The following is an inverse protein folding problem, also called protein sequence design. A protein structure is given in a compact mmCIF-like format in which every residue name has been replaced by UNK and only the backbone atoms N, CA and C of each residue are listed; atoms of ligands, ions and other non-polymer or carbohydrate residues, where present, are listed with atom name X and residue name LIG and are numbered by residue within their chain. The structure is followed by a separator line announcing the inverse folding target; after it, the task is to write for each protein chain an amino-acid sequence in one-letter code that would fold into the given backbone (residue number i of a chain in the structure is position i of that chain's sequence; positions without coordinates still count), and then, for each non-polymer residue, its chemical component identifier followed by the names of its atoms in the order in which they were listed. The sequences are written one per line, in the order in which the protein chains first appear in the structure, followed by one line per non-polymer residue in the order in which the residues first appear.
data_IF_534799706125
#
_entry.id   IF_534799706125
#
_cell.length_a   1.000
_cell.length_b   1.000
_cell.length_c   1.000
_cell.angle_alpha   90.00
_cell.angle_beta   90.00
_cell.angle_gamma   90.00
#
_symmetry.space_group_name_H-M   'P 1'
#
loop_
_entity.id
_entity.type
_entity.pdbx_description
1 polymer ?
#
# COMPACT_ATOMS: atom_id res chain seq x y z
N UNK A 1 35.38 -62.72 25.72
CA UNK A 1 34.21 -61.78 25.60
C UNK A 1 34.51 -60.10 25.36
N UNK A 2 34.99 -59.81 25.58
CA UNK A 2 35.83 -58.49 25.22
C UNK A 2 35.51 -57.94 23.49
N UNK A 3 35.37 -58.77 22.56
CA UNK A 3 35.26 -58.82 21.15
C UNK A 3 33.66 -58.67 20.75
N UNK A 4 32.96 -59.17 21.11
CA UNK A 4 31.30 -59.16 21.20
C UNK A 4 30.47 -58.01 22.24
N UNK A 5 31.67 -57.26 23.44
CA UNK A 5 31.46 -55.91 23.98
C UNK A 5 31.70 -54.76 23.06
N UNK A 6 32.73 -55.02 22.72
CA UNK A 6 33.19 -53.94 21.45
C UNK A 6 32.06 -53.79 20.19
N UNK A 7 31.39 -55.00 19.70
CA UNK A 7 30.43 -54.96 18.44
C UNK A 7 29.11 -54.48 18.95
N UNK A 8 28.85 -54.47 20.60
CA UNK A 8 27.56 -53.89 21.16
C UNK A 8 27.58 -52.29 20.53
N UNK A 9 28.73 -52.16 21.39
CA UNK A 9 28.78 -50.74 21.74
C UNK A 9 28.77 -49.50 19.94
N UNK A 10 29.53 -50.67 19.28
CA UNK A 10 29.09 -49.85 18.00
C UNK A 10 27.88 -49.91 17.26
N UNK A 11 27.24 -50.93 17.48
CA UNK A 11 25.72 -50.87 17.43
C UNK A 11 24.68 -50.01 18.25
N UNK A 12 25.01 -49.97 19.40
CA UNK A 12 24.35 -49.07 20.54
C UNK A 12 24.82 -47.84 19.48
N UNK A 13 26.11 -47.34 19.30
CA UNK A 13 26.29 -45.77 18.88
C UNK A 13 25.75 -45.81 17.66
N UNK A 14 25.62 -46.56 16.62
CA UNK A 14 24.98 -46.76 15.24
C UNK A 14 23.08 -45.57 15.46
N UNK A 15 22.91 -47.00 16.44
CA UNK A 15 21.11 -46.95 16.48
C UNK A 15 20.71 -45.04 17.07
N UNK A 16 22.26 -44.76 18.14
CA UNK A 16 21.56 -43.49 18.55
C UNK A 16 21.78 -42.37 17.63
N UNK A 17 22.94 -42.31 17.00
CA UNK A 17 22.95 -40.96 15.76
C UNK A 17 22.10 -41.62 14.75
N UNK A 18 21.50 -43.07 14.60
CA UNK A 18 20.43 -43.04 13.73
C UNK A 18 19.09 -42.38 13.86
N UNK A 19 18.99 -42.44 15.59
CA UNK A 19 17.59 -41.82 15.98
C UNK A 19 18.00 -40.15 16.45
N UNK A 20 18.97 -40.18 16.32
CA UNK A 20 19.04 -38.54 16.58
C UNK A 20 18.60 -37.88 15.35
N UNK A 21 19.42 -38.59 14.32
CA UNK A 21 19.04 -37.98 12.48
C UNK A 21 17.39 -38.36 12.19
N UNK A 22 16.72 -39.14 12.96
CA UNK A 22 15.41 -38.96 12.81
C UNK A 22 14.56 -38.12 13.50
N UNK A 23 15.02 -37.69 14.62
CA UNK A 23 14.89 -37.03 15.42
C UNK A 23 14.43 -35.10 14.99
N UNK A 24 16.04 -35.08 13.98
CA UNK A 24 16.61 -33.88 13.74
C UNK A 24 15.28 -33.75 12.51
N UNK A 25 15.33 -34.87 11.67
CA UNK A 25 14.41 -34.75 10.86
C UNK A 25 12.44 -34.74 11.11
N UNK A 26 12.29 -35.34 11.97
CA UNK A 26 11.11 -34.64 12.70
C UNK A 26 10.89 -33.40 13.02
N UNK A 27 11.45 -33.18 13.99
CA UNK A 27 11.98 -31.36 14.25
C UNK A 27 12.02 -30.45 12.95
N UNK A 28 12.68 -31.05 12.05
CA UNK A 28 12.67 -29.71 10.90
C UNK A 28 10.98 -29.81 10.40
N UNK A 29 10.40 -31.46 10.02
CA UNK A 29 9.20 -31.25 9.56
C UNK A 29 8.08 -30.63 10.28
N UNK A 30 8.78 -30.72 11.89
CA UNK A 30 7.38 -29.70 12.58
C UNK A 30 7.96 -28.39 12.51
N UNK A 31 8.47 -28.03 12.49
CA UNK A 31 8.88 -26.42 12.37
C UNK A 31 8.33 -26.11 11.05
N UNK A 32 8.60 -27.15 9.92
CA UNK A 32 8.17 -26.80 8.58
C UNK A 32 6.62 -26.14 8.79
N UNK A 33 5.88 -27.74 9.34
CA UNK A 33 4.03 -27.48 9.65
C UNK A 33 3.99 -26.53 10.44
N UNK A 34 5.11 -26.10 11.41
CA UNK A 34 4.62 -24.96 12.60
C UNK A 34 4.56 -23.61 12.04
N UNK A 35 5.46 -23.58 10.58
CA UNK A 35 5.41 -22.13 9.51
C UNK A 35 4.37 -21.84 8.82
N UNK A 36 4.01 -22.98 8.29
CA UNK A 36 2.61 -23.38 8.09
C UNK A 36 0.65 -23.39 8.06
N UNK A 37 1.30 -23.64 9.77
CA UNK A 37 -0.20 -23.68 10.71
C UNK A 37 0.05 -22.51 11.06
N UNK A 38 1.07 -21.88 11.43
CA UNK A 38 1.03 -20.27 12.60
C UNK A 38 0.42 -19.74 11.25
N UNK A 39 0.48 -19.90 9.84
CA UNK A 39 -0.27 -18.84 8.98
C UNK A 39 -1.53 -18.93 8.95
N UNK A 40 -2.64 -19.68 9.43
CA UNK A 40 -3.85 -19.74 9.36
C UNK A 40 -4.14 -19.37 10.68
N UNK A 41 -3.66 -18.61 11.80
CA UNK A 41 -4.83 -18.24 12.88
C UNK A 41 -4.44 -17.40 14.01
N UNK A 42 -2.66 -18.01 14.25
CA UNK A 42 -2.34 -17.01 15.31
C UNK A 42 -1.33 -16.03 14.96
N UNK A 43 -0.67 -15.71 13.64
CA UNK A 43 0.02 -14.95 13.25
C UNK A 43 -0.79 -13.58 13.26
N UNK A 44 -2.50 -13.99 12.35
CA UNK A 44 -3.25 -12.86 12.13
C UNK A 44 -3.59 -12.52 13.57
N UNK A 45 -3.57 -12.78 14.55
CA UNK A 45 -4.15 -12.54 15.45
C UNK A 45 -3.13 -11.07 16.08
N UNK A 46 -1.97 -11.79 16.56
CA UNK A 46 -1.01 -11.01 16.38
C UNK A 46 -0.19 -9.87 15.56
N UNK A 47 -0.47 -10.10 14.35
CA UNK A 47 -1.15 -8.93 13.00
C UNK A 47 -2.46 -7.65 13.46
N UNK A 48 -3.27 -8.00 13.97
CA UNK A 48 -3.87 -7.58 13.85
C UNK A 48 -3.89 -7.05 15.24
N UNK A 49 -3.50 -7.36 16.43
CA UNK A 49 -2.98 -7.04 17.56
C UNK A 49 -2.26 -5.64 17.25
N UNK A 50 -0.96 -5.93 16.49
CA UNK A 50 0.08 -4.81 16.45
C UNK A 50 -0.55 -4.14 15.80
N UNK A 51 -1.51 -4.44 14.34
CA UNK A 51 -2.56 -3.20 14.01
C UNK A 51 -2.88 -2.59 14.67
N UNK A 52 -3.73 -2.80 15.47
CA UNK A 52 -4.47 -2.16 16.09
C UNK A 52 -3.55 -1.38 17.23
N UNK A 53 -2.72 -1.52 18.21
CA UNK A 53 -1.93 -0.90 18.93
C UNK A 53 -1.28 -0.01 18.09
N UNK A 54 -0.60 0.02 16.76
CA UNK A 54 0.17 0.43 16.00
C UNK A 54 -0.77 1.53 15.14
N UNK A 55 -1.98 1.58 15.19
CA UNK A 55 -2.95 2.92 14.59
C UNK A 55 -3.37 3.56 16.07
N UNK A 56 -2.44 4.88 15.87
CA UNK A 56 -3.18 5.93 17.17
C UNK A 56 -4.97 5.86 16.67
N UNK A 57 -5.37 5.98 17.87
CA UNK A 57 -6.88 6.02 17.65
C UNK A 57 -7.25 7.10 17.81
N UNK A 58 -6.47 8.48 18.68
CA UNK A 58 -6.99 9.56 18.95
C UNK A 58 -7.22 10.59 17.85
N UNK A 59 -6.25 10.19 16.63
CA UNK A 59 -7.35 11.14 15.73
C UNK A 59 -8.85 11.00 15.10
N UNK A 60 -9.74 12.13 15.48
CA UNK A 60 -10.72 11.86 15.07
C UNK A 60 -11.30 12.31 13.29
N UNK A 61 -10.27 12.76 12.81
CA UNK A 61 -10.42 13.18 11.39
C UNK A 61 -10.23 12.11 10.44
N UNK A 62 -9.52 10.93 10.52
CA UNK A 62 -9.48 10.14 9.41
C UNK A 62 -9.06 8.66 9.90
N UNK A 63 -10.47 7.67 9.98
CA UNK A 63 -10.45 6.42 10.13
C UNK A 63 -10.22 5.49 8.75
N UNK A 64 -8.48 6.02 8.18
CA UNK A 64 -8.28 5.55 7.12
C UNK A 64 -8.42 3.68 6.85
N UNK A 65 -7.87 3.37 8.54
CA UNK A 65 -7.65 1.61 8.10
C UNK A 65 -8.87 0.63 8.53
N UNK A 66 -9.82 1.51 8.45
CA UNK A 66 -11.53 0.77 9.14
C UNK A 66 -12.16 1.11 7.51
N UNK A 67 -12.98 -0.38 6.98
CA UNK A 67 -12.67 -1.46 7.37
C UNK A 67 -11.48 -2.15 7.45
N UNK A 68 -10.89 -2.96 7.78
CA UNK A 68 -9.47 -3.58 7.54
C UNK A 68 -9.76 -4.19 6.27
N UNK A 69 -8.64 -3.96 5.25
CA UNK A 69 -8.91 -5.22 4.11
C UNK A 69 -8.08 -6.31 4.19
N UNK A 70 -9.10 -7.05 4.50
CA UNK A 70 -8.41 -8.73 4.19
C UNK A 70 -9.18 -9.68 2.88
N UNK A 71 -8.19 -10.72 2.39
CA UNK A 71 -8.36 -11.46 1.30
C UNK A 71 -9.64 -12.02 1.79
N UNK A 72 -10.87 -12.08 1.23
CA UNK A 72 -11.62 -13.39 2.14
C UNK A 72 -11.91 -14.15 0.33
N UNK A 73 -12.03 -15.50 0.57
CA UNK A 73 -11.96 -16.30 -0.66
C UNK A 73 -13.98 -15.68 -0.83
N UNK A 74 -14.08 -15.46 -2.45
CA UNK A 74 -15.81 -15.35 -2.69
C UNK A 74 -15.94 -16.32 -3.63
N UNK A 75 -16.95 -17.93 -3.88
CA UNK A 75 -16.68 -18.99 -4.52
C UNK A 75 -15.85 -19.95 -4.40
N UNK A 76 -15.47 -20.66 -5.77
CA UNK A 76 -14.07 -21.27 -5.46
C UNK A 76 -12.79 -20.54 -5.71
N UNK A 77 -12.86 -19.96 -6.90
CA UNK A 77 -11.65 -19.16 -7.43
C UNK A 77 -11.07 -17.72 -7.43
N UNK A 78 -11.87 -16.95 -6.64
CA UNK A 78 -11.73 -15.46 -6.32
C UNK A 78 -12.13 -15.44 -4.91
N UNK A 79 -10.81 -14.27 -4.77
CA UNK A 79 -10.53 -13.52 -3.79
C UNK A 79 -10.79 -11.84 -3.32
N UNK A 80 -11.46 -11.57 -2.62
CA UNK A 80 -12.22 -10.27 -2.30
C UNK A 80 -11.14 -9.74 -1.28
N UNK A 81 -10.67 -8.23 -1.81
CA UNK A 81 -9.61 -7.73 -0.93
C UNK A 81 -10.67 -6.55 -0.04
N UNK A 82 -11.11 -5.71 -0.54
CA UNK A 82 -11.82 -4.16 0.37
C UNK A 82 -12.45 -3.98 -0.96
N UNK A 83 -13.85 -3.08 -0.08
CA UNK A 83 -15.30 -3.00 -0.59
C UNK A 83 -15.47 -1.63 -0.20
N UNK A 84 -16.07 -0.72 -1.31
CA UNK A 84 -16.00 0.81 -0.98
C UNK A 84 -17.66 0.78 -1.81
N UNK A 85 -18.26 1.77 -0.81
CA UNK A 85 -19.73 2.38 -1.28
C UNK A 85 -19.52 3.68 -1.86
N UNK A 86 -20.46 4.17 -3.33
CA UNK A 86 -20.29 5.19 -3.98
C UNK A 86 -21.55 5.68 -4.00
N UNK A 87 -22.25 6.39 -3.43
CA UNK A 87 -23.72 6.87 -3.94
C UNK A 87 -23.13 7.53 -5.08
N UNK A 88 -24.58 8.01 -5.85
CA UNK A 88 -24.84 8.13 -6.67
C UNK A 88 -25.34 9.31 -6.62
N UNK A 89 -24.72 10.95 -7.16
CA UNK A 89 -25.21 12.10 -6.56
C UNK A 89 -26.39 12.87 -7.23
N UNK A 90 -26.74 12.05 -8.51
CA UNK A 90 -27.71 12.77 -9.87
C UNK A 90 -28.89 11.46 -9.84
N UNK A 91 -28.58 10.21 -9.35
CA UNK A 91 -29.67 9.54 -9.64
C UNK A 91 -30.16 8.55 -8.28
N UNK A 92 -30.90 8.24 -7.94
CA UNK A 92 -31.73 7.47 -6.69
C UNK A 92 -30.33 6.15 -6.70
N UNK A 93 -29.86 5.54 -6.19
CA UNK A 93 -29.09 4.59 -5.66
C UNK A 93 -27.36 4.73 -5.43
N UNK A 94 -26.98 4.07 -5.82
CA UNK A 94 -25.34 3.74 -5.85
C UNK A 94 -25.11 2.38 -6.44
N UNK A 95 -23.73 2.35 -6.21
CA UNK A 95 -22.87 1.57 -6.80
C UNK A 95 -21.92 0.66 -5.89
N UNK A 96 -21.52 -0.73 -4.93
CA UNK A 96 -20.49 -1.02 -4.58
C UNK A 96 -19.23 -1.66 -5.23
N UNK A 97 -18.03 -0.65 -5.12
CA UNK A 97 -16.80 -0.91 -5.80
C UNK A 97 -16.09 -2.32 -5.23
N UNK A 98 -15.72 -3.16 -5.46
CA UNK A 98 -14.42 -4.27 -4.74
C UNK A 98 -13.61 -4.72 -5.60
N UNK A 99 -12.58 -5.00 -4.60
CA UNK A 99 -11.27 -5.04 -5.64
C UNK A 99 -10.98 -6.88 -5.18
N UNK A 100 -11.16 -7.43 -6.52
CA UNK A 100 -10.93 -8.73 -6.87
C UNK A 100 -10.01 -9.31 -7.16
N UNK A 101 -9.73 -10.63 -7.02
CA UNK A 101 -8.59 -11.38 -7.43
C UNK A 101 -9.06 -13.14 -8.00
N UNK A 102 -9.08 -13.48 -9.20
CA UNK A 102 -9.36 -14.94 -9.39
C UNK A 102 -8.49 -15.63 -10.10
N UNK A 103 -8.38 -16.72 -10.22
CA UNK A 103 -7.62 -17.93 -10.81
C UNK A 103 -7.79 -17.47 -12.07
N UNK A 104 -6.40 -17.60 -12.80
CA UNK A 104 -6.68 -17.13 -14.44
C UNK A 104 -7.24 -18.22 -15.37
N UNK A 105 -8.45 -18.20 -15.61
CA UNK A 105 -9.26 -18.70 -16.33
C UNK A 105 -10.45 -19.42 -15.67
N UNK A 106 -10.68 -18.80 -14.58
CA UNK A 106 -11.79 -18.64 -13.56
C UNK A 106 -13.08 -17.93 -14.63
N UNK A 107 -14.70 -18.40 -15.23
CA UNK A 107 -15.59 -18.28 -15.26
C UNK A 107 -16.03 -17.28 -14.00
N UNK A 108 -16.63 -15.48 -14.49
CA UNK A 108 -16.91 -14.85 -13.57
C UNK A 108 -18.47 -14.46 -13.46
N UNK A 109 -19.24 -15.75 -12.68
CA UNK A 109 -20.68 -15.49 -12.84
C UNK A 109 -21.14 -15.57 -11.17
N UNK A 110 -21.13 -14.21 -10.96
CA UNK A 110 -22.23 -13.93 -9.64
C UNK A 110 -22.85 -13.23 -9.53
N UNK A 111 -24.18 -13.60 -8.29
CA UNK A 111 -25.17 -12.41 -7.92
C UNK A 111 -24.51 -11.82 -6.79
N UNK A 112 -25.28 -10.63 -6.60
CA UNK A 112 -24.52 -9.43 -5.78
C UNK A 112 -25.99 -9.05 -4.49
N UNK A 113 -25.45 -8.75 -3.52
CA UNK A 113 -26.81 -8.21 -2.08
C UNK A 113 -25.90 -7.64 -1.77
N UNK A 114 -26.01 -6.11 -1.37
CA UNK A 114 -26.26 -5.56 -0.18
C UNK A 114 -27.18 -5.77 0.86
N UNK A 115 -26.01 -5.32 2.04
CA UNK A 115 -26.88 -5.49 3.36
C UNK A 115 -27.05 -3.99 4.08
N UNK A 116 -28.25 -3.64 4.36
CA UNK A 116 -28.24 -2.91 5.61
C UNK A 116 -28.33 -2.96 6.84
N UNK A 117 -27.95 -2.00 7.61
CA UNK A 117 -27.75 -2.04 8.88
C UNK A 117 -29.08 -2.61 9.89
N UNK A 118 -30.07 -2.27 9.00
CA UNK A 118 -31.71 -2.83 9.26
C UNK A 118 -31.55 -4.38 9.21
N UNK A 119 -30.80 -5.30 8.87
CA UNK A 119 -31.00 -6.35 8.29
C UNK A 119 -31.16 -6.73 7.53
N UNK A 120 -31.69 -5.64 6.77
CA UNK A 120 -32.35 -6.24 5.36
C UNK A 120 -31.09 -6.46 3.91
N UNK A 121 -31.96 -7.29 3.35
CA UNK A 121 -30.77 -7.41 2.13
C UNK A 121 -31.54 -6.99 0.72
N UNK A 122 -30.82 -6.16 0.10
CA UNK A 122 -31.65 -5.64 -1.34
C UNK A 122 -30.16 -6.49 -2.34
N UNK A 123 -30.61 -7.02 -3.54
CA UNK A 123 -30.15 -7.73 -4.58
C UNK A 123 -29.54 -6.54 -5.90
N UNK A 124 -28.49 -6.38 -6.13
CA UNK A 124 -28.03 -5.53 -6.87
C UNK A 124 -27.56 -6.10 -8.24
N UNK A 125 -27.74 -5.51 -9.06
CA UNK A 125 -27.09 -5.84 -10.29
C UNK A 125 -25.38 -5.64 -10.56
N UNK A 126 -25.02 -7.37 -10.39
CA UNK A 126 -23.96 -7.10 -10.61
C UNK A 126 -22.95 -6.96 -12.40
N UNK A 127 -21.99 -6.03 -12.50
CA UNK A 127 -21.57 -6.22 -13.58
C UNK A 127 -19.60 -6.41 -12.67
N UNK A 128 -18.37 -6.50 -13.85
CA UNK A 128 -17.42 -6.51 -13.56
C UNK A 128 -16.22 -5.97 -14.94
N UNK A 129 -14.85 -5.31 -14.24
CA UNK A 129 -14.05 -4.84 -15.15
C UNK A 129 -12.95 -5.58 -14.96
N UNK A 130 -12.21 -5.91 -15.91
CA UNK A 130 -11.07 -6.74 -15.80
C UNK A 130 -10.17 -5.69 -15.90
N UNK A 131 -8.75 -5.58 -15.22
CA UNK A 131 -7.88 -4.73 -15.53
C UNK A 131 -7.12 -4.70 -16.25
N UNK A 132 -6.79 -3.73 -17.24
CA UNK A 132 -6.77 -3.52 -18.75
C UNK A 132 -5.33 -3.33 -19.02
N UNK A 133 -4.12 -3.37 -17.72
CA UNK A 133 -2.87 -3.49 -18.12
C UNK A 133 -2.45 -5.02 -18.10
N UNK A 134 -3.46 -5.94 -18.09
CA UNK A 134 -3.01 -7.62 -18.18
C UNK A 134 -2.98 -7.84 -19.82
N UNK A 135 -3.92 -6.98 -20.87
CA UNK A 135 -3.98 -7.43 -22.15
C UNK A 135 -2.65 -7.20 -23.00
N UNK A 136 -1.88 -5.96 -22.03
CA UNK A 136 -0.51 -5.74 -22.72
C UNK A 136 0.65 -6.62 -22.23
N UNK A 137 0.81 -7.39 -21.55
CA UNK A 137 1.69 -8.49 -20.88
C UNK A 137 0.89 -9.52 -20.75
N UNK A 138 1.34 -10.40 -22.27
CA UNK A 138 0.63 -11.69 -22.16
C UNK A 138 1.90 -12.90 -21.78
N UNK A 139 1.39 -12.74 -20.22
CA UNK A 139 2.75 -13.18 -19.03
C UNK A 139 2.11 -14.49 -19.07
N UNK A 140 2.66 -15.80 -19.65
CA UNK A 140 2.53 -17.22 -19.06
C UNK A 140 2.09 -17.46 -17.42
N UNK A 141 3.47 -16.53 -16.89
CA UNK A 141 3.78 -16.74 -15.52
C UNK A 141 2.55 -16.57 -14.67
N UNK A 142 1.47 -15.50 -14.86
CA UNK A 142 0.64 -15.19 -14.24
C UNK A 142 -0.72 -16.03 -13.71
N UNK A 143 -0.71 -16.90 -12.35
CA UNK A 143 -1.44 -17.69 -11.92
C UNK A 143 -3.04 -16.96 -11.66
N UNK A 144 -2.94 -15.58 -12.00
CA UNK A 144 -4.28 -14.86 -11.43
C UNK A 144 -4.51 -13.67 -12.16
N UNK A 145 -5.68 -13.11 -12.15
CA UNK A 145 -6.47 -12.17 -12.33
C UNK A 145 -7.41 -11.40 -11.80
N UNK A 146 -6.79 -9.80 -12.25
CA UNK A 146 -7.21 -8.60 -11.46
C UNK A 146 -8.71 -8.09 -12.41
N UNK A 147 -9.57 -8.39 -11.15
CA UNK A 147 -10.97 -8.08 -11.16
C UNK A 147 -11.36 -6.91 -10.52
N UNK A 148 -12.34 -5.64 -11.14
CA UNK A 148 -13.76 -4.90 -10.31
C UNK A 148 -14.69 -4.77 -10.68
N UNK A 149 -14.94 -5.44 -9.58
CA UNK A 149 -16.94 -6.26 -9.46
C UNK A 149 -17.33 -5.09 -8.78
N UNK A 150 -18.75 -4.38 -9.17
CA UNK A 150 -19.63 -3.83 -9.13
C UNK A 150 -20.90 -4.58 -8.83
N UNK A 151 -21.53 -3.32 -7.83
CA UNK A 151 -22.92 -3.96 -7.72
C UNK A 151 -23.70 -3.08 -7.37
N UNK A 152 -24.78 -2.12 -8.45
CA UNK A 152 -25.58 -1.39 -8.41
C UNK A 152 -26.72 -1.64 -7.87
N UNK A 153 -27.43 -0.37 -7.29
CA UNK A 153 -28.64 -0.23 -7.23
C UNK A 153 -29.39 0.98 -7.77
N UNK A 154 -30.32 0.79 -7.88
CA UNK A 154 -30.90 2.24 -8.76
C UNK A 154 -32.00 2.83 -7.97
N UNK A 155 -32.39 1.92 -6.21
CA UNK A 155 -33.35 3.16 -5.61
C UNK A 155 -31.98 3.44 -4.02
N UNK A 156 -32.70 4.37 -3.72
CA UNK A 156 -31.71 4.91 -2.44
C UNK A 156 -32.44 4.23 -1.16
N UNK A 157 -31.83 3.08 -1.03
CA UNK A 157 -31.83 2.32 0.74
C UNK A 157 -30.96 3.03 1.88
N UNK A 158 -30.48 4.14 1.37
CA UNK A 158 -29.15 4.37 2.79
C UNK A 158 -27.92 4.34 2.03
N UNK A 159 -27.27 3.80 3.73
CA UNK A 159 -26.27 3.59 3.42
C UNK A 159 -26.09 2.07 3.92
N UNK A 160 -25.36 1.37 2.67
CA UNK A 160 -25.37 -0.53 3.21
C UNK A 160 -24.34 -0.35 4.13
N UNK A 161 -23.98 -1.66 4.70
CA UNK A 161 -23.01 -1.98 5.75
C UNK A 161 -22.31 -3.07 5.48
N UNK A 162 -22.63 -3.83 4.59
CA UNK A 162 -21.70 -4.63 3.49
C UNK A 162 -22.37 -5.41 2.35
N UNK A 163 -21.44 -5.76 1.44
CA UNK A 163 -22.01 -6.88 0.21
C UNK A 163 -21.57 -7.54 0.48
N UNK A 164 -22.12 -8.57 -0.78
CA UNK A 164 -22.46 -10.25 -0.44
C UNK A 164 -22.05 -10.40 -1.96
N UNK A 165 -21.04 -11.37 -2.59
CA UNK A 165 -21.09 -12.08 -3.88
C UNK A 165 -21.46 -13.14 -3.86
N UNK A 166 -22.68 -14.02 -4.33
CA UNK A 166 -22.95 -15.17 -4.13
C UNK A 166 -22.52 -15.68 -6.02
N UNK A 167 -21.77 -16.98 -5.72
CA UNK A 167 -20.90 -17.74 -7.15
C UNK A 167 -22.25 -18.23 -7.48
N UNK A 168 -22.89 -18.28 -8.33
CA UNK A 168 -24.19 -19.12 -9.46
C UNK A 168 -24.15 -20.64 -9.26
N UNK A 169 -22.73 -20.84 -9.50
CA UNK A 169 -21.98 -22.41 -9.10
C UNK A 169 -21.96 -23.05 -7.88
N UNK A 170 -22.42 -22.43 -7.04
CA UNK A 170 -21.62 -23.13 -5.64
C UNK A 170 -22.91 -22.82 -5.00
N UNK A 171 -23.07 -23.83 -4.00
CA UNK A 171 -23.77 -23.61 -2.64
C UNK A 171 -23.18 -23.50 -1.47
N UNK A 172 -22.17 -22.99 -1.86
CA UNK A 172 -21.54 -21.85 -0.07
C UNK A 172 -22.49 -20.64 -0.14
N UNK A 173 -22.15 -20.51 1.36
CA UNK A 173 -23.10 -19.03 1.79
C UNK A 173 -21.93 -18.14 1.91
N UNK A 174 -23.12 -16.70 0.87
CA UNK A 174 -22.11 -15.61 0.61
C UNK A 174 -21.36 -14.97 1.78
N UNK A 175 -19.97 -14.34 1.25
CA UNK A 175 -19.34 -13.93 2.51
C UNK A 175 -19.66 -12.42 2.24
N UNK A 176 -19.91 -11.74 3.44
CA UNK A 176 -19.89 -10.32 3.57
C UNK A 176 -19.16 -10.06 3.91
N UNK A 177 -18.81 -8.70 3.00
CA UNK A 177 -17.40 -7.81 2.95
C UNK A 177 -17.89 -6.83 3.73
N UNK A 178 -17.64 -5.67 4.26
CA UNK A 178 -17.91 -4.59 4.84
C UNK A 178 -17.49 -3.56 4.05
N UNK A 179 -18.47 -2.32 4.40
CA UNK A 179 -18.34 -1.34 3.12
C UNK A 179 -17.57 -0.06 3.40
N UNK A 180 -16.40 0.55 3.02
CA UNK A 180 -16.54 1.67 3.22
C UNK A 180 -17.15 3.11 2.54
N UNK A 181 -17.75 3.51 3.24
CA UNK A 181 -18.64 4.70 2.60
C UNK A 181 -18.10 5.82 2.27
N UNK A 182 -17.65 5.85 0.93
CA UNK A 182 -17.04 7.32 0.32
C UNK A 182 -18.17 8.31 0.47
N UNK A 183 -18.17 8.72 1.32
CA UNK A 183 -19.88 10.48 1.29
C UNK A 183 -18.76 11.36 0.86
N UNK A 184 -19.29 12.26 -0.07
CA UNK A 184 -18.94 14.10 -0.08
C UNK A 184 -18.69 14.63 1.56
N UNK A 185 -18.29 15.01 1.63
CA UNK A 185 -18.20 16.00 2.82
C UNK A 185 -19.63 17.29 2.05
N UNK A 186 -20.67 16.85 3.16
CA UNK A 186 -21.90 17.41 2.89
C UNK A 186 -21.66 18.87 3.46
N UNK A 187 -22.14 20.30 2.43
CA UNK A 187 -21.32 21.69 3.31
C UNK A 187 -23.02 22.16 4.16
N UNK A 188 -23.90 21.57 4.45
CA UNK A 188 -24.96 21.77 4.90
C UNK A 188 -25.36 20.61 6.33
N UNK A 189 -24.19 21.25 7.37
CA UNK A 189 -24.81 21.07 8.96
C UNK A 189 -24.79 22.71 9.47
N UNK A 190 -26.32 22.61 9.29
CA UNK A 190 -27.19 24.03 10.14
C UNK A 190 -26.84 23.87 11.81
N UNK A 191 -25.54 23.81 12.10
CA UNK A 191 -25.57 23.57 13.36
C UNK A 191 -23.86 25.11 13.87
N UNK A 192 -24.17 25.04 14.69
CA UNK A 192 -22.88 26.29 15.07
C UNK A 192 -22.31 25.25 15.71
N UNK A 193 -21.63 24.46 15.22
CA UNK A 193 -20.58 23.77 15.83
C UNK A 193 -19.28 23.87 14.37
N UNK A 194 -17.85 24.30 14.59
CA UNK A 194 -16.98 24.85 13.87
C UNK A 194 -17.08 23.65 12.75
N UNK A 195 -16.47 24.29 10.84
CA UNK A 195 -17.15 23.76 9.82
C UNK A 195 -16.46 22.81 9.83
N UNK A 196 -16.70 21.53 8.90
CA UNK A 196 -15.88 20.48 8.12
C UNK A 196 -14.64 19.78 8.61
N UNK A 197 -14.21 18.88 9.04
CA UNK A 197 -12.77 18.69 8.86
C UNK A 197 -12.13 18.90 7.82
N UNK A 198 -11.15 19.87 8.00
CA UNK A 198 -10.26 19.80 6.62
C UNK A 198 -9.96 18.43 5.93
N UNK A 199 -9.51 19.07 4.68
CA UNK A 199 -9.09 17.97 4.03
C UNK A 199 -7.72 17.63 4.46
N UNK A 200 -7.36 16.43 4.56
CA UNK A 200 -5.31 16.02 4.80
C UNK A 200 -4.63 16.77 3.55
N UNK A 201 -3.60 17.49 3.71
CA UNK A 201 -2.79 18.34 2.47
C UNK A 201 -2.32 16.85 1.55
N UNK A 202 -2.02 15.93 1.97
CA UNK A 202 -1.45 14.83 1.57
C UNK A 202 -1.33 13.58 2.01
N UNK A 203 -1.07 12.49 1.62
CA UNK A 203 -1.23 11.11 2.24
C UNK A 203 -0.33 10.28 1.38
N UNK A 204 1.01 9.52 2.15
CA UNK A 204 1.57 8.87 1.10
C UNK A 204 1.13 7.42 1.73
N UNK A 205 1.29 6.37 0.72
CA UNK A 205 0.97 5.10 0.96
C UNK A 205 2.28 4.62 0.43
N UNK A 206 2.53 3.52 1.62
CA UNK A 206 3.70 2.71 1.88
C UNK A 206 3.64 1.05 1.15
N UNK A 207 3.89 0.93 0.27
CA UNK A 207 4.26 -0.25 -0.45
C UNK A 207 5.65 -1.51 0.20
N UNK A 208 5.02 -1.80 1.25
CA UNK A 208 6.08 -2.95 1.77
C UNK A 208 6.01 -4.56 0.90
N UNK A 209 4.60 -4.50 0.39
CA UNK A 209 4.51 -5.67 -0.41
C UNK A 209 5.40 -5.83 -1.80
N UNK A 210 6.02 -4.82 -2.80
CA UNK A 210 6.46 -5.06 -3.69
C UNK A 210 8.39 -4.72 -2.93
N UNK A 211 8.27 -4.60 -2.01
CA UNK A 211 9.58 -4.00 -1.19
C UNK A 211 10.81 -5.27 -0.77
N UNK A 212 11.84 -5.00 -1.14
CA UNK A 212 12.84 -6.40 -1.14
C UNK A 212 13.53 -5.56 0.65
N UNK A 213 12.75 -6.67 2.03
CA UNK A 213 13.02 -6.24 2.91
C UNK A 213 14.47 -6.80 3.55
N UNK A 214 14.84 -7.96 2.49
CA UNK A 214 16.42 -8.27 2.95
C UNK A 214 17.35 -7.05 2.21
N UNK A 215 16.97 -6.01 1.42
CA UNK A 215 18.02 -5.07 0.84
C UNK A 215 19.00 -4.61 1.63
N UNK A 216 20.00 -3.96 1.16
CA UNK A 216 21.13 -3.79 1.82
C UNK A 216 20.28 -2.27 2.26
N UNK A 217 19.35 -1.46 1.86
CA UNK A 217 18.65 -0.27 2.42
C UNK A 217 17.76 -0.91 3.64
N UNK A 218 16.77 -1.93 3.68
CA UNK A 218 16.22 -2.48 4.47
C UNK A 218 16.52 -2.67 5.91
N UNK A 219 17.69 -2.95 5.45
CA UNK A 219 18.57 -3.80 7.06
C UNK A 219 19.19 -2.05 7.94
N UNK A 220 18.79 -1.21 6.89
CA UNK A 220 19.00 0.09 7.76
C UNK A 220 18.13 0.44 8.61
N UNK A 221 17.82 0.62 9.64
CA UNK A 221 16.63 1.14 10.28
C UNK A 221 16.57 2.00 10.21
N UNK A 222 17.83 2.96 10.38
CA UNK A 222 17.76 4.51 10.15
C UNK A 222 16.84 4.95 8.88
N UNK A 223 17.96 4.70 7.89
CA UNK A 223 17.10 4.76 6.21
C UNK A 223 15.74 3.92 6.18
N UNK A 224 15.11 3.56 6.92
CA UNK A 224 13.71 3.18 7.06
C UNK A 224 12.48 4.80 7.76
N UNK A 225 13.56 4.72 9.12
CA UNK A 225 12.87 5.64 9.87
C UNK A 225 12.85 7.32 8.68
N UNK A 226 14.23 7.28 8.26
CA UNK A 226 14.12 8.56 7.42
C UNK A 226 13.23 8.81 6.25
N UNK A 227 13.12 7.84 5.90
CA UNK A 227 11.57 7.95 4.75
C UNK A 227 10.48 8.65 5.66
N UNK A 228 9.87 7.86 6.60
CA UNK A 228 8.60 8.62 7.11
C UNK A 228 9.22 10.23 7.57
N UNK A 229 10.38 10.56 9.13
CA UNK A 229 10.83 11.61 9.20
C UNK A 229 10.89 12.88 7.97
N UNK A 230 11.24 12.63 6.87
CA UNK A 230 11.36 13.21 5.82
C UNK A 230 10.32 13.32 5.34
N UNK A 231 9.49 12.65 5.09
CA UNK A 231 7.65 12.83 4.36
C UNK A 231 6.83 13.75 5.48
N UNK A 232 7.20 13.19 6.74
CA UNK A 232 6.89 14.63 7.75
C UNK A 232 7.31 15.86 7.83
N UNK A 233 8.79 16.34 7.12
CA UNK A 233 9.14 17.39 7.45
C UNK A 233 8.67 18.37 6.20
N UNK A 234 8.22 17.83 5.45
CA UNK A 234 7.61 18.12 4.37
C UNK A 234 5.76 18.93 4.27
N UNK A 235 5.47 18.33 5.37
CA UNK A 235 4.13 18.46 5.97
C UNK A 235 3.29 17.15 5.90
N UNK A 236 3.57 16.17 5.52
CA UNK A 236 3.08 14.89 5.47
C UNK A 236 3.19 13.62 6.28
N UNK A 237 1.82 13.84 7.45
CA UNK A 237 1.96 12.95 8.97
C UNK A 237 1.37 11.76 8.88
N UNK A 238 0.41 11.46 7.71
CA UNK A 238 -0.69 10.21 7.65
C UNK A 238 -0.22 9.69 6.15
N UNK A 239 0.27 8.28 6.92
CA UNK A 239 0.61 7.15 5.66
C UNK A 239 -0.19 6.12 6.28
N UNK A 240 -0.82 5.15 4.79
CA UNK A 240 -1.28 4.09 5.11
C UNK A 240 0.31 3.02 4.46
N UNK A 241 0.21 1.69 5.60
CA UNK A 241 1.28 1.39 5.06
C UNK A 241 0.74 -0.07 4.70
N UNK A 242 0.80 -0.41 3.87
CA UNK A 242 0.76 -2.23 3.26
C UNK A 242 1.60 -3.21 3.41
N UNK A 243 1.26 -4.39 4.12
CA UNK A 243 2.08 -5.47 4.95
C UNK A 243 2.88 -4.63 5.93
N UNK A 244 2.17 -3.65 7.01
CA UNK A 244 2.68 -3.39 7.85
C UNK A 244 3.36 -4.09 9.05
N UNK A 245 2.85 -5.00 8.87
CA UNK A 245 3.78 -6.25 10.08
C UNK A 245 5.44 -6.88 9.41
N UNK A 246 5.69 -6.32 8.63
CA UNK A 246 7.23 -6.38 8.11
C UNK A 246 8.19 -4.87 8.25
N UNK A 247 7.32 -4.35 8.77
CA UNK A 247 8.13 -2.75 9.73
C UNK A 247 8.78 -3.37 10.64
N UNK A 248 10.18 -2.83 10.95
CA UNK A 248 10.70 -3.21 12.29
C UNK A 248 9.91 -2.60 13.68
N UNK A 249 9.95 -3.57 14.46
CA UNK A 249 9.24 -3.29 15.73
C UNK A 249 10.00 -1.72 15.93
N UNK A 250 10.92 -1.82 16.21
CA UNK A 250 12.30 -0.62 16.28
C UNK A 250 11.74 1.32 15.86
N UNK A 251 11.03 0.74 14.83
CA UNK A 251 10.87 1.60 14.04
C UNK A 251 9.94 2.47 13.89
N UNK A 252 9.02 1.37 14.60
CA UNK A 252 7.23 1.60 14.91
C UNK A 252 7.52 2.29 15.92
N UNK A 253 8.35 2.10 17.05
CA UNK A 253 8.74 2.30 18.42
C UNK A 253 8.69 4.08 18.63
N UNK A 254 10.20 4.34 17.45
CA UNK A 254 10.50 5.37 17.10
C UNK A 254 9.46 6.67 16.59
N UNK A 255 8.96 6.38 15.67
CA UNK A 255 7.58 6.83 15.14
C UNK A 255 6.18 6.98 16.13
N UNK A 256 6.59 6.44 17.07
CA UNK A 256 5.08 6.81 17.79
C UNK A 256 5.47 8.01 18.56
N UNK A 257 6.75 7.96 18.87
CA UNK A 257 7.25 9.64 19.16
C UNK A 257 7.16 10.55 18.71
N UNK A 258 6.76 10.93 17.35
CA UNK A 258 6.38 11.75 16.67
C UNK A 258 5.12 11.70 16.15
N UNK A 259 4.69 12.97 15.56
CA UNK A 259 3.60 13.42 15.28
C UNK A 259 2.87 12.54 14.00
N UNK A 260 3.65 11.54 13.39
CA UNK A 260 3.47 10.95 11.97
C UNK A 260 1.48 9.73 12.54
N UNK A 261 1.16 9.76 11.96
CA UNK A 261 0.19 8.59 11.74
C UNK A 261 -0.01 7.25 10.81
N UNK A 262 0.71 6.31 11.85
CA UNK A 262 0.84 5.23 10.73
C UNK A 262 -0.59 4.56 10.46
N UNK A 263 -0.92 3.84 9.57
CA UNK A 263 -2.14 3.26 9.18
C UNK A 263 -1.79 1.86 8.53
N UNK A 264 -2.10 1.22 9.68
CA UNK A 264 -1.13 -0.38 9.25
C UNK A 264 -2.60 -1.21 8.50
N UNK A 265 -1.78 -1.65 7.07
CA UNK A 265 -3.08 -2.62 6.64
C UNK A 265 -2.35 -3.78 5.91
N UNK A 266 -3.08 -4.72 6.61
CA UNK A 266 -2.49 -6.39 6.10
C UNK A 266 -2.58 -6.42 4.51
N UNK A 267 -1.79 -7.64 4.61
CA UNK A 267 -1.97 -8.00 2.43
C UNK A 267 -1.63 -9.00 2.27
N UNK A 268 -1.83 -9.90 3.01
CA UNK A 268 -1.75 -11.73 2.88
C UNK A 268 -2.36 -11.89 1.81
N UNK A 269 -1.41 -11.46 0.82
CA UNK A 269 -2.21 -12.03 -0.79
C UNK A 269 -2.12 -13.27 -0.70
N UNK A 270 -3.16 -13.98 -1.70
CA UNK A 270 -3.61 -15.67 -1.71
C UNK A 270 -2.77 -15.84 -2.96
N UNK A 271 -1.78 -15.08 -3.41
CA UNK A 271 -1.06 -16.08 -4.95
C UNK A 271 -0.07 -15.95 -4.34
N UNK A 272 0.56 -16.92 -4.68
CA UNK A 272 2.29 -17.07 -5.13
C UNK A 272 2.63 -15.70 -5.94
N UNK A 273 3.46 -14.85 -5.04
CA UNK A 273 4.07 -13.67 -5.65
C UNK A 273 5.58 -13.95 -6.46
N UNK A 274 5.56 -13.64 -7.45
CA UNK A 274 7.04 -14.00 -8.53
C UNK A 274 6.99 -12.32 -9.18
N UNK A 275 8.62 -11.96 -9.52
CA UNK A 275 8.67 -10.69 -10.01
C UNK A 275 7.72 -10.12 -11.16
N UNK A 276 7.23 -10.91 -12.13
CA UNK A 276 5.88 -10.73 -13.54
C UNK A 276 4.84 -9.92 -12.21
N UNK A 277 4.71 -10.77 -11.55
CA UNK A 277 3.17 -10.07 -10.83
C UNK A 277 3.23 -9.13 -9.87
N UNK A 278 4.47 -8.45 -9.73
CA UNK A 278 4.78 -7.56 -8.82
C UNK A 278 3.94 -5.77 -9.04
N UNK A 279 4.01 -5.65 -10.80
CA UNK A 279 3.43 -4.69 -11.22
C UNK A 279 1.68 -4.48 -10.51
N UNK A 280 1.40 -5.59 -10.97
CA UNK A 280 -0.09 -6.06 -10.81
C UNK A 280 -0.56 -6.03 -9.87
N UNK A 281 0.04 -6.68 -8.76
CA UNK A 281 -0.37 -5.99 -7.09
C UNK A 281 0.08 -4.74 -6.71
N UNK A 282 1.20 -3.66 -7.08
CA UNK A 282 1.16 -2.50 -7.29
C UNK A 282 0.01 -1.61 -7.81
N UNK A 283 -0.35 -2.35 -8.62
CA UNK A 283 -1.61 -1.36 -8.99
C UNK A 283 -2.92 -1.72 -8.47
N UNK A 284 -3.22 -2.95 -8.09
CA UNK A 284 -4.34 -3.42 -6.84
C UNK A 284 -4.06 -2.40 -5.71
N UNK A 285 -2.63 -2.62 -5.31
CA UNK A 285 -2.62 -1.56 -3.99
C UNK A 285 -2.66 0.05 -3.97
N UNK A 286 -2.65 0.56 -5.15
CA UNK A 286 -2.75 2.19 -5.83
C UNK A 286 -4.36 2.25 -5.89
N UNK A 287 -4.69 1.36 -6.37
CA UNK A 287 -6.66 1.02 -6.48
C UNK A 287 -6.97 1.82 -5.18
N UNK A 288 -6.65 0.71 -4.32
CA UNK A 288 -6.83 0.73 -2.92
C UNK A 288 -7.17 1.92 -1.68
N UNK A 289 -5.15 2.88 -2.33
CA UNK A 289 -5.09 3.71 -1.77
C UNK A 289 -5.96 4.83 -2.47
N UNK A 290 -5.42 5.13 -3.69
CA UNK A 290 -6.78 6.35 -4.07
C UNK A 290 -8.03 5.98 -3.16
N UNK A 291 -8.82 4.68 -3.26
CA UNK A 291 -10.20 4.57 -2.84
C UNK A 291 -10.52 4.96 -1.10
N UNK A 292 -9.02 4.63 -0.66
CA UNK A 292 -9.39 5.36 0.84
C UNK A 292 -8.74 6.53 1.19
N UNK A 293 -8.27 7.43 0.46
CA UNK A 293 -8.08 8.29 0.56
C UNK A 293 -8.81 9.08 -0.03
N UNK A 294 -10.13 9.10 -1.24
CA UNK A 294 -10.56 9.78 -1.34
C UNK A 294 -11.90 10.37 -0.51
N UNK A 295 -11.64 11.51 -0.55
CA UNK A 295 -12.82 12.40 0.12
C UNK A 295 -11.83 12.53 1.72
N UNK A 296 -10.86 12.38 1.84
CA UNK A 296 -9.96 12.41 2.95
C UNK A 296 -8.83 13.38 3.07
N UNK A 297 -7.62 13.07 1.90
CA UNK A 297 -6.75 14.04 1.69
C UNK A 297 -6.88 14.43 -0.08
N UNK A 298 -6.44 15.65 -0.06
CA UNK A 298 -5.99 16.28 -1.30
C UNK A 298 -5.48 15.49 -1.83
N UNK A 299 -4.16 15.22 -2.31
CA UNK A 299 -3.35 14.50 -2.73
C UNK A 299 -2.66 13.24 -2.17
N UNK A 300 -2.90 12.19 -2.84
CA UNK A 300 -2.40 10.88 -2.63
C UNK A 300 -0.62 10.16 -3.56
N UNK A 301 0.42 9.67 -2.86
CA UNK A 301 1.49 8.88 -3.49
C UNK A 301 1.48 8.03 -2.89
N UNK A 302 1.73 6.71 -4.18
CA UNK A 302 2.30 5.38 -3.54
C UNK A 302 3.37 5.27 -3.82
N UNK A 303 4.56 5.23 -2.82
CA UNK A 303 5.93 5.03 -2.49
C UNK A 303 6.52 3.36 -2.06
N UNK A 304 7.75 3.33 -1.92
CA UNK A 304 8.46 2.17 -1.28
C UNK A 304 8.81 3.06 -0.96
N UNK A 305 9.97 2.32 1.08
CA UNK A 305 10.34 2.89 1.44
C UNK A 305 11.72 3.30 0.92
N UNK A 306 12.24 3.09 0.04
CA UNK A 306 13.29 3.13 -0.61
C UNK A 306 13.36 4.45 -1.91
N UNK A 307 11.82 4.83 -1.38
CA UNK A 307 11.59 6.40 -2.69
C UNK A 307 11.02 7.70 -1.93
N UNK A 308 11.97 8.41 -2.04
CA UNK A 308 11.39 9.77 -1.41
C UNK A 308 11.15 10.59 -1.90
N UNK A 309 10.06 11.56 -1.86
CA UNK A 309 9.98 12.29 -2.67
C UNK A 309 10.29 13.92 -2.35
N UNK A 310 10.73 14.44 -3.02
CA UNK A 310 10.94 16.01 -3.15
C UNK A 310 9.98 16.68 -3.70
N UNK A 311 9.58 18.03 -2.68
CA UNK A 311 8.29 18.50 -3.35
C UNK A 311 9.09 20.22 -3.50
N UNK A 312 8.90 21.32 -4.31
CA UNK A 312 9.48 22.20 -4.29
C UNK A 312 9.18 23.34 -2.77
N UNK A 313 8.12 22.93 -2.48
CA UNK A 313 7.85 23.55 -0.84
C UNK A 313 7.04 22.59 -0.01
N UNK A 314 6.82 22.90 0.75
CA UNK A 314 5.88 22.11 1.83
C UNK A 314 4.32 21.77 1.48
N UNK A 315 3.71 21.15 1.76
CA UNK A 315 2.00 20.65 1.56
C UNK A 315 2.13 21.71 3.17
N UNK A 316 0.85 22.46 2.79
CA UNK A 316 0.12 23.24 3.94
C UNK A 316 -0.97 23.05 4.13
N UNK A 317 -1.49 22.78 5.73
CA UNK A 317 -3.31 22.85 5.93
C UNK A 317 -3.92 24.18 5.08
N UNK A 318 -3.03 25.40 5.44
CA UNK A 318 -3.32 27.15 5.33
C UNK A 318 -3.44 27.64 3.95
N UNK A 319 -3.67 27.10 3.00
CA UNK A 319 -3.44 27.63 1.62
C UNK A 319 -2.26 28.83 1.34
N UNK A 320 -1.35 28.44 2.13
CA UNK A 320 0.06 29.80 2.39
C UNK A 320 0.24 29.83 0.30
N UNK A 321 -0.04 30.99 0.34
CA UNK A 321 0.55 31.30 -0.95
C UNK A 321 2.18 30.67 -1.78
N UNK A 322 2.40 29.75 -2.32
CA UNK A 322 3.50 29.20 -2.75
C UNK A 322 3.11 27.67 -2.32
N UNK A 323 2.74 27.17 -1.55
CA UNK A 323 3.06 25.54 -1.34
C UNK A 323 2.29 24.92 -2.36
N UNK A 324 3.29 23.64 -2.61
CA UNK A 324 3.01 22.34 -3.55
C UNK A 324 1.60 22.23 -4.17
N UNK A 325 0.84 21.78 -3.06
CA UNK A 325 -0.65 21.95 -3.75
C UNK A 325 -1.37 23.12 -4.15
N UNK A 326 -1.18 24.51 -4.10
CA UNK A 326 -1.35 25.87 -4.61
C UNK A 326 -1.27 25.77 -6.04
N UNK A 327 0.37 25.22 -6.63
CA UNK A 327 0.98 25.00 -7.14
C UNK A 327 0.18 23.99 -8.72
N UNK A 328 0.07 23.09 -8.35
CA UNK A 328 -0.64 21.97 -8.55
C UNK A 328 -1.96 22.05 -8.97
N UNK A 329 -2.46 22.93 -8.51
CA UNK A 329 -4.33 23.39 -8.65
C UNK A 329 -4.11 24.36 -9.82
N UNK A 330 -2.74 25.40 -10.86
CA UNK A 330 -2.97 25.94 -11.77
C UNK A 330 -3.47 24.64 -12.86
N UNK A 331 -2.98 23.45 -12.92
CA UNK A 331 -3.33 22.82 -13.64
C UNK A 331 -5.06 22.29 -13.55
N UNK A 332 -5.46 22.15 -14.83
CA UNK A 332 -6.99 21.63 -15.23
C UNK A 332 -7.31 20.71 -13.97
N UNK A 333 -9.24 21.21 -13.71
CA UNK A 333 -9.28 20.11 -12.29
C UNK A 333 -9.28 18.76 -13.38
N UNK A 334 -9.54 18.51 -14.46
CA UNK A 334 -9.40 17.33 -14.86
C UNK A 334 -8.50 16.39 -14.88
N UNK A 335 -7.05 17.05 -14.44
CA UNK A 335 -5.94 16.61 -14.62
C UNK A 335 -5.68 16.25 -13.56
N UNK A 336 -6.03 14.54 -12.93
CA UNK A 336 -6.32 13.69 -11.59
C UNK A 336 -4.33 13.08 -11.31
N UNK A 337 -3.98 12.70 -12.26
CA UNK A 337 -2.33 12.26 -12.01
C UNK A 337 -1.21 13.03 -12.27
N UNK A 338 -0.59 13.29 -11.28
CA UNK A 338 1.00 13.93 -11.96
C UNK A 338 1.88 12.84 -11.93
N UNK A 339 2.66 12.77 -13.35
CA UNK A 339 3.97 12.14 -13.24
C UNK A 339 5.45 12.73 -12.74
N UNK A 340 5.71 11.93 -11.71
CA UNK A 340 6.82 12.69 -11.11
C UNK A 340 8.45 12.49 -11.56
N UNK A 341 9.80 12.89 -12.05
CA UNK A 341 10.46 12.56 -12.28
C UNK A 341 11.31 11.64 -11.31
N UNK A 342 11.26 10.50 -11.52
CA UNK A 342 12.53 9.33 -10.64
C UNK A 342 13.42 9.07 -11.07
N UNK A 343 14.33 9.32 -10.05
CA UNK A 343 15.80 9.15 -10.23
C UNK A 343 16.32 7.97 -9.15
N UNK A 344 17.38 7.41 -10.32
CA UNK A 344 18.15 5.99 -9.61
C UNK A 344 19.04 6.54 -8.64
N UNK A 345 19.24 6.73 -6.93
CA UNK A 345 20.21 7.60 -6.30
C UNK A 345 20.76 5.91 -5.93
N UNK A 346 22.37 6.34 -5.84
CA UNK A 346 22.99 5.29 -5.09
C UNK A 346 23.34 5.08 -3.47
N UNK A 347 22.92 3.97 -2.96
CA UNK A 347 22.50 4.05 -1.78
C UNK A 347 23.78 3.89 -1.22
N UNK A 348 24.68 4.84 -0.09
CA UNK A 348 25.34 4.57 0.74
C UNK A 348 25.43 4.97 1.90
N UNK A 349 25.29 3.50 2.68
CA UNK A 349 25.34 3.19 4.23
C UNK A 349 26.56 4.40 5.21
N UNK A 350 27.24 4.46 4.50
CA UNK A 350 27.95 5.38 5.00
C UNK A 350 27.54 7.06 5.15
N UNK A 351 26.82 7.47 4.53
CA UNK A 351 26.11 8.66 4.34
C UNK A 351 25.29 8.20 5.79
N UNK A 352 25.51 9.58 6.83
CA UNK A 352 24.23 10.01 8.22
C UNK A 352 22.81 9.85 7.11
N UNK A 353 22.43 10.60 6.33
CA UNK A 353 21.35 11.12 5.68
C UNK A 353 21.00 10.72 4.27
N UNK A 354 19.93 10.02 3.51
CA UNK A 354 19.53 9.69 2.55
C UNK A 354 19.42 10.58 1.54
N UNK A 355 19.32 12.00 1.56
CA UNK A 355 20.13 13.20 0.64
C UNK A 355 21.36 13.50 0.82
N UNK A 356 21.94 12.47 1.47
CA UNK A 356 23.62 13.13 1.48
C UNK A 356 24.10 12.20 0.40
N UNK A 357 23.37 11.49 -0.31
CA UNK A 357 23.69 10.55 -1.24
C UNK A 357 23.12 11.39 -2.86
N UNK A 358 24.68 11.60 -3.21
CA UNK A 358 24.62 12.88 -4.50
C UNK A 358 24.59 11.93 -6.08
N UNK A 359 25.34 10.79 -5.83
CA UNK A 359 25.22 10.37 -7.05
C UNK A 359 24.23 9.27 -7.73
N UNK A 360 23.73 9.59 -8.85
CA UNK A 360 22.33 8.91 -9.25
C UNK A 360 22.96 8.46 -10.66
N UNK A 361 21.91 7.30 -11.22
CA UNK A 361 22.21 5.95 -12.31
C UNK A 361 21.66 6.51 -13.27
N UNK A 362 21.87 7.54 -14.29
CA UNK A 362 20.55 8.00 -15.70
C UNK A 362 20.26 6.72 -16.22
N UNK A 363 21.15 5.36 -16.62
CA UNK A 363 20.48 4.96 -17.51
C UNK A 363 19.88 3.41 -16.43
N UNK A 364 19.38 3.45 -14.67
CA UNK A 364 18.91 2.98 -14.14
C UNK A 364 17.73 3.52 -14.42
N UNK A 365 16.65 3.00 -15.69
CA UNK A 365 15.60 3.55 -15.61
C UNK A 365 14.51 2.73 -14.29
N UNK A 366 13.42 3.63 -13.86
CA UNK A 366 12.37 3.19 -12.70
C UNK A 366 11.33 2.05 -13.23
N UNK A 367 11.24 0.95 -13.06
CA UNK A 367 10.34 -0.29 -13.10
C UNK A 367 8.67 0.43 -13.49
N UNK A 368 8.21 1.59 -12.68
CA UNK A 368 7.04 1.99 -12.87
C UNK A 368 7.15 3.67 -13.19
N UNK A 369 6.38 4.29 -13.25
CA UNK A 369 5.45 5.38 -12.87
C UNK A 369 5.32 5.87 -11.80
N UNK A 370 5.76 7.17 -11.49
CA UNK A 370 5.62 7.86 -9.76
C UNK A 370 4.47 8.52 -10.08
N UNK A 371 3.52 8.52 -9.51
CA UNK A 371 2.30 9.29 -9.92
C UNK A 371 1.89 10.14 -8.53
N UNK A 372 1.82 11.24 -8.59
CA UNK A 372 0.87 11.50 -7.61
C UNK A 372 -0.21 11.73 -7.90
N UNK A 373 -1.30 11.58 -7.13
CA UNK A 373 -2.70 11.70 -7.56
C UNK A 373 -3.49 12.90 -6.69
N UNK A 374 -4.21 13.72 -7.48
CA UNK A 374 -5.36 14.93 -6.60
C UNK A 374 -6.74 14.27 -6.51
N UNK A 375 -7.14 14.09 -5.42
CA UNK A 375 -8.22 13.51 -5.36
C UNK A 375 -9.64 14.00 -5.10
N UNK A 376 -9.25 15.16 -5.60
CA UNK A 376 -10.39 16.63 -5.25
C UNK A 376 -12.38 15.78 -6.43
N UNK A 377 -11.58 14.71 -7.52
CA UNK A 377 -12.79 14.82 -8.18
C UNK A 377 -13.69 13.41 -7.50
N UNK A 378 -14.52 13.17 -7.94
CA UNK A 378 -15.74 12.20 -7.46
C UNK A 378 -14.91 10.77 -8.12
N UNK A 379 -15.00 10.01 -6.79
CA UNK A 379 -14.16 8.74 -6.96
C UNK A 379 -14.33 7.73 -8.67
N UNK A 380 -15.48 7.64 -8.88
CA UNK A 380 -15.67 6.78 -10.54
C UNK A 380 -15.04 7.94 -11.53
N UNK A 381 -15.21 9.29 -11.89
CA UNK A 381 -14.08 10.23 -12.34
C UNK A 381 -12.60 9.58 -11.93
N UNK A 382 -12.06 9.55 -10.70
CA UNK A 382 -10.62 9.14 -10.60
C UNK A 382 -10.20 7.83 -11.12
N UNK A 383 -10.94 7.02 -10.95
CA UNK A 383 -10.75 5.89 -11.81
C UNK A 383 -11.01 5.40 -13.05
N UNK A 384 -11.61 6.15 -13.63
CA UNK A 384 -11.60 6.13 -14.69
C UNK A 384 -10.95 7.40 -15.85
N UNK A 385 -10.27 8.05 -15.48
CA UNK A 385 -9.39 9.32 -15.26
C UNK A 385 -8.08 8.91 -15.90
N UNK A 386 -7.52 9.41 -17.16
CA UNK A 386 -6.14 8.53 -18.02
C UNK A 386 -4.85 10.42 -18.09
N UNK A 387 -5.77 11.35 -17.95
CA UNK A 387 -5.03 12.93 -17.97
C UNK A 387 -4.12 12.62 -16.86
N UNK A 388 -2.54 12.57 -17.54
CA UNK A 388 -1.54 12.48 -16.88
C UNK A 388 -0.68 13.70 -17.55
N UNK A 389 -0.14 14.70 -16.52
CA UNK A 389 0.88 15.25 -16.84
C UNK A 389 2.10 14.95 -16.60
N UNK A 390 3.34 15.33 -16.84
CA UNK A 390 4.55 15.32 -16.51
C UNK A 390 4.83 16.43 -15.90
N UNK A 391 5.68 16.44 -14.66
CA UNK A 391 5.98 17.51 -13.87
C UNK A 391 7.17 17.74 -14.12
N UNK A 392 7.67 19.37 -13.79
CA UNK A 392 8.94 19.61 -14.18
C UNK A 392 9.71 18.96 -13.04
N UNK A 393 11.12 18.82 -13.19
CA UNK A 393 11.75 18.75 -12.08
C UNK A 393 11.79 20.06 -11.14
N UNK A 394 11.90 21.19 -11.44
CA UNK A 394 11.46 22.75 -10.87
C UNK A 394 10.03 22.41 -9.59
N UNK A 395 9.44 21.30 -9.90
CA UNK A 395 8.03 21.12 -9.13
C UNK A 395 7.99 20.40 -7.93
N UNK A 396 8.60 19.21 -8.66
CA UNK A 396 9.34 17.86 -7.28
C UNK A 396 9.66 16.79 -8.59
N UNK A 397 10.29 15.81 -7.64
CA UNK A 397 11.03 14.77 -7.84
C UNK A 397 11.36 14.01 -7.09
N UNK A 398 11.36 12.23 -7.67
CA UNK A 398 11.70 11.31 -6.56
C UNK A 398 12.51 10.65 -6.74
N UNK A 399 13.56 10.31 -5.66
CA UNK A 399 14.80 9.38 -4.98
C UNK A 399 14.05 8.34 -5.42
N UNK A 400 15.13 6.76 -5.82
CA UNK A 400 14.82 5.91 -5.37
C UNK A 400 15.98 5.41 -5.08
N UNK A 401 16.56 4.87 -3.99
CA UNK A 401 17.35 4.38 -3.44
C UNK A 401 17.91 2.88 -4.23
N UNK A 402 19.21 2.83 -4.34
CA UNK A 402 19.70 1.35 -5.46
C UNK A 402 20.52 0.86 -5.12
N UNK A 403 21.17 -0.12 -4.86
CA UNK A 403 22.27 -0.80 -4.55
C UNK A 403 23.26 -0.40 -5.70
N UNK A 404 23.99 0.43 -6.56
CA UNK A 404 25.05 0.99 -7.80
C UNK A 404 25.93 -0.06 -7.64
N UNK A 405 26.21 -0.35 -8.83
CA UNK A 405 28.11 -1.83 -8.83
C UNK A 405 29.08 -1.06 -8.93
N UNK A 406 29.13 0.56 -9.54
CA UNK A 406 29.97 1.42 -9.85
C UNK A 406 29.86 2.42 -9.44
N UNK A 407 29.85 3.19 -7.78
CA UNK A 407 29.84 4.31 -6.87
C UNK A 407 31.02 5.14 -7.64
N UNK A 408 31.09 5.90 -8.63
CA UNK A 408 32.32 6.86 -9.09
C UNK A 408 32.99 6.87 -9.92
N UNK A 409 32.27 5.58 -10.69
CA UNK A 409 32.88 5.44 -12.30
C UNK A 409 32.21 6.84 -13.24
N UNK A 410 32.62 6.68 -14.64
CA UNK A 410 32.38 7.81 -15.78
C UNK A 410 30.99 8.35 -16.19
N UNK A 411 29.90 7.09 -15.23
CA UNK A 411 28.33 6.66 -15.78
C UNK A 411 27.49 7.48 -14.52
N UNK A 412 28.22 7.79 -13.11
CA UNK A 412 27.49 8.39 -12.35
C UNK A 412 27.42 9.80 -12.55
N UNK A 413 25.91 10.94 -12.69
CA UNK A 413 25.66 12.22 -12.28
C UNK A 413 25.24 12.45 -10.73
N UNK A 414 25.99 13.71 -10.79
CA UNK A 414 25.49 14.52 -9.39
C UNK A 414 24.06 14.87 -9.71
N UNK A 415 23.02 14.46 -9.31
CA UNK A 415 21.32 14.82 -9.17
C UNK A 415 21.54 16.29 -8.78
N UNK A 416 22.35 17.23 -7.66
CA UNK A 416 22.35 18.41 -7.56
C UNK A 416 22.32 19.64 -8.41
N UNK A 417 22.99 19.29 -9.84
CA UNK A 417 23.46 19.62 -10.94
C UNK A 417 22.31 19.61 -11.51
N UNK A 418 20.86 19.27 -11.78
CA UNK A 418 19.75 19.25 -12.31
C UNK A 418 18.57 19.86 -11.71
N UNK A 419 18.86 20.72 -10.31
CA UNK A 419 17.85 21.40 -10.06
C UNK A 419 18.44 22.60 -9.17
N UNK A 420 17.27 23.55 -9.62
CA UNK A 420 17.69 25.04 -9.42
C UNK A 420 18.28 25.12 -7.70
N UNK A 421 19.11 26.07 -7.36
CA UNK A 421 19.49 26.66 -6.33
C UNK A 421 18.39 26.70 -5.36
N UNK A 422 17.28 27.28 -5.41
CA UNK A 422 16.14 27.79 -4.64
C UNK A 422 15.51 26.18 -3.90
N UNK A 423 15.19 25.61 -5.05
CA UNK A 423 14.74 24.08 -4.43
C UNK A 423 16.24 23.37 -3.84
N UNK A 424 17.40 23.41 -3.94
CA UNK A 424 18.70 22.90 -3.23
C UNK A 424 18.38 23.75 -1.91
N UNK A 425 18.20 25.03 -1.46
CA UNK A 425 18.38 25.60 -0.29
C UNK A 425 16.70 25.00 0.55
N UNK A 426 16.06 24.53 0.06
CA UNK A 426 15.17 24.17 0.49
C UNK A 426 15.06 22.53 1.26
N UNK A 427 15.71 22.14 -0.20
CA UNK A 427 15.67 20.76 0.18
C UNK A 427 16.87 20.30 1.66
N UNK A 428 18.36 21.61 2.00
CA UNK A 428 18.75 21.96 2.83
C UNK A 428 18.54 22.08 4.02
N UNK A 429 17.34 22.73 4.02
CA UNK A 429 16.54 23.22 5.09
C UNK A 429 15.62 21.51 5.91
N UNK A 430 14.66 21.41 5.40
CA UNK A 430 14.78 19.95 5.34
C UNK A 430 15.66 18.91 5.48
N UNK A 431 17.20 18.64 5.16
CA UNK A 431 17.57 17.90 5.51
C UNK A 431 17.97 18.30 7.21
N UNK A 432 18.08 19.35 7.24
CA UNK A 432 18.85 20.01 8.39
C UNK A 432 17.59 19.70 9.75
N UNK A 433 16.45 19.85 9.05
CA UNK A 433 14.87 19.31 10.42
C UNK A 433 15.18 17.83 10.52
N UNK A 434 15.22 16.88 9.72
CA UNK A 434 15.17 15.19 9.39
C UNK A 434 16.73 15.01 10.47
N UNK A 435 17.72 15.96 10.53
CA UNK A 435 18.99 15.51 10.99
C UNK A 435 18.56 15.83 12.44
N UNK A 436 17.80 16.83 13.13
CA UNK A 436 17.67 17.11 14.38
C UNK A 436 16.48 15.91 15.13
N UNK A 437 15.90 15.11 14.05
CA UNK A 437 14.93 14.54 14.08
C UNK A 437 15.28 12.69 14.61
N UNK A 438 16.89 12.61 14.39
CA UNK A 438 17.19 11.45 14.59
C UNK A 438 18.34 11.26 15.26
#
# INVERSE_FOLDING_TARGET
MRKYQQLVLLLISCLSVGILLMYKTENNRLKYVLKYVNFFGRNDAAVLRRLENGTKEDAPQAVLWRPLPVWHMIGDSFHAYSAYWMRNELVAGGEAHVLVVGKKGAVVDFRCSLNLLSGRSVQGKFRFQRDSIESLVDDKSSNFTSYHFFCQVSRDFGQPGSVSFTDITTTKSPVKLRLRNLKPTDKKSNSNVPAAPSRLPATVCVDLVGFNMTSKFARTENALLQFFLFHQAIGIENFLVYNYDELPEEVIHLLDRTNINLYGLPFNFPFRQTNGTLSRIRQLIHTDCLLRNVNHASFTILLRPNELFFPNSRFSVDQAKGSVQQQLRHFSSETTRFELATMSVCFDERKKLLPDNVQYDPERRSPYKTLLNRLELPPAQLLASTTEVELSLSTGFVHRYVDCEHVGSDGLHDWRNAVREDFMEHINVLRNEVDLLI
#
